data_IF_168120501608
#
_entry.id   IF_168120501608
#
_cell.length_a   1.000
_cell.length_b   1.000
_cell.length_c   1.000
_cell.angle_alpha   90.00
_cell.angle_beta   90.00
_cell.angle_gamma   90.00
#
_symmetry.space_group_name_H-M   'P 1'
#
loop_
_entity.id
_entity.type
_entity.pdbx_description
1 polymer ?
#
# COMPACT_ATOMS: atom_id res chain seq x y z
N UNK A 1 -7.77 -24.74 -9.81
CA UNK A 1 -6.11 -25.19 -10.22
C UNK A 1 -6.11 -24.86 -11.67
N UNK A 2 -4.78 -24.15 -12.32
CA UNK A 2 -4.26 -24.11 -13.26
C UNK A 2 -4.13 -25.19 -14.45
N UNK A 3 -4.91 -25.99 -14.74
CA UNK A 3 -4.99 -26.60 -15.61
C UNK A 3 -4.30 -27.15 -16.72
N UNK A 4 -3.01 -27.15 -17.06
CA UNK A 4 -1.78 -27.70 -17.90
C UNK A 4 -1.09 -26.47 -18.52
N UNK A 5 -1.71 -25.60 -17.45
CA UNK A 5 -0.78 -23.95 -17.73
C UNK A 5 0.71 -24.52 -17.06
N UNK A 6 1.87 -23.89 -17.76
CA UNK A 6 2.99 -23.76 -16.64
C UNK A 6 2.75 -22.93 -15.92
N UNK A 7 3.45 -22.96 -14.96
CA UNK A 7 3.21 -22.08 -13.35
C UNK A 7 4.28 -21.44 -13.19
N UNK A 8 4.64 -20.22 -13.24
CA UNK A 8 6.41 -19.50 -12.86
C UNK A 8 7.19 -19.88 -11.34
N UNK A 9 7.90 -20.44 -11.02
CA UNK A 9 8.26 -21.12 -9.93
C UNK A 9 9.30 -19.88 -9.35
N UNK A 10 8.80 -19.58 -8.28
CA UNK A 10 10.14 -18.47 -7.23
C UNK A 10 10.47 -18.91 -6.08
N UNK A 11 11.52 -18.52 -6.19
CA UNK A 11 12.40 -18.78 -5.30
C UNK A 11 12.94 -17.62 -4.15
N UNK A 12 13.04 -17.85 -2.87
CA UNK A 12 13.74 -16.63 -2.01
C UNK A 12 14.80 -16.85 -1.98
N UNK A 13 15.70 -15.67 -2.62
CA UNK A 13 17.23 -15.03 -2.77
C UNK A 13 17.46 -14.53 -1.93
N UNK A 14 16.59 -14.16 -0.96
CA UNK A 14 16.70 -12.71 -0.12
C UNK A 14 18.33 -13.31 0.70
N UNK A 15 18.85 -14.26 1.15
CA UNK A 15 20.34 -14.33 1.86
C UNK A 15 21.45 -14.47 0.29
N UNK A 16 21.00 -15.04 -0.46
CA UNK A 16 22.11 -15.23 -1.71
C UNK A 16 22.49 -13.47 -2.07
N UNK A 17 21.13 -13.27 -2.42
CA UNK A 17 21.00 -11.40 -2.86
C UNK A 17 21.63 -10.99 -1.82
N UNK A 18 22.18 -10.99 -0.76
CA UNK A 18 22.81 -10.03 0.50
C UNK A 18 22.17 -9.12 1.49
N UNK A 19 20.76 -9.27 1.31
CA UNK A 19 19.69 -8.69 2.37
C UNK A 19 19.55 -9.25 3.15
N UNK A 20 19.88 -8.33 4.25
CA UNK A 20 20.11 -8.65 5.99
C UNK A 20 18.88 -7.55 6.87
N UNK A 21 18.14 -7.05 5.94
CA UNK A 21 17.26 -5.86 6.42
C UNK A 21 16.37 -6.89 7.68
N UNK A 22 15.87 -6.30 8.67
CA UNK A 22 15.21 -6.67 9.86
C UNK A 22 14.13 -6.11 10.06
N UNK A 23 12.85 -5.60 9.14
CA UNK A 23 11.52 -5.36 10.01
C UNK A 23 11.07 -5.52 11.69
N UNK A 24 11.55 -4.31 12.39
CA UNK A 24 10.84 -4.45 13.79
C UNK A 24 9.41 -5.03 13.51
N UNK A 25 9.25 -5.89 14.86
CA UNK A 25 7.93 -6.04 15.36
C UNK A 25 7.58 -6.18 16.50
N UNK A 26 5.87 -5.89 17.22
CA UNK A 26 6.12 -6.52 18.57
C UNK A 26 5.25 -7.41 18.43
N UNK A 27 5.79 -8.58 18.78
CA UNK A 27 4.92 -9.62 19.09
C UNK A 27 3.85 -9.93 19.66
N UNK A 28 3.28 -8.58 21.13
CA UNK A 28 2.47 -8.37 21.65
C UNK A 28 1.56 -7.51 20.89
N UNK A 29 1.79 -7.10 19.98
CA UNK A 29 0.93 -5.99 19.37
C UNK A 29 -0.47 -5.15 20.56
N UNK A 30 0.21 -3.95 20.85
CA UNK A 30 -0.54 -3.49 22.08
C UNK A 30 -1.64 -2.29 20.89
N UNK A 31 -1.21 -1.68 20.40
CA UNK A 31 -2.02 -0.42 19.55
C UNK A 31 -2.21 -1.42 17.49
N UNK A 32 -3.11 -1.04 17.29
CA UNK A 32 -3.36 -1.28 15.55
C UNK A 32 -2.24 -0.85 14.76
N UNK A 33 -1.49 0.49 15.38
CA UNK A 33 -0.64 1.52 14.55
C UNK A 33 0.88 0.29 14.27
N UNK A 34 0.69 -0.58 15.35
CA UNK A 34 2.28 -1.14 15.30
C UNK A 34 1.96 -3.02 14.38
N UNK A 35 0.75 -2.68 13.84
CA UNK A 35 0.87 -3.94 12.86
C UNK A 35 0.95 -3.51 11.41
N UNK A 36 0.93 -2.42 11.09
CA UNK A 36 0.90 -1.43 10.02
C UNK A 36 2.14 -1.19 9.02
N UNK A 37 3.27 -1.05 9.89
CA UNK A 37 4.27 -0.91 8.99
C UNK A 37 4.48 -2.21 8.42
N UNK A 38 6.25 -1.77 7.33
CA UNK A 38 6.68 -2.92 6.34
C UNK A 38 6.58 -2.72 5.26
N UNK A 39 6.14 -1.40 4.39
CA UNK A 39 6.82 -1.20 3.10
C UNK A 39 7.74 -1.42 2.22
N UNK A 40 7.79 -1.44 0.91
CA UNK A 40 8.70 -1.78 -0.02
C UNK A 40 8.75 -0.96 -0.82
N UNK A 41 10.19 -0.73 -1.08
CA UNK A 41 9.77 0.55 -2.15
C UNK A 41 11.04 -0.15 -3.28
N UNK A 42 10.40 0.16 -4.85
CA UNK A 42 11.33 -0.51 -5.56
C UNK A 42 11.72 0.93 -6.76
N UNK A 43 12.81 0.89 -6.80
CA UNK A 43 12.99 2.15 -7.74
C UNK A 43 14.78 2.44 -8.36
N UNK A 44 14.83 2.97 -9.30
CA UNK A 44 16.50 2.92 -9.75
C UNK A 44 16.83 3.97 -9.22
N UNK A 45 17.42 4.59 -8.10
CA UNK A 45 17.62 6.11 -7.58
C UNK A 45 18.76 6.33 -7.68
N UNK A 46 19.57 5.85 -8.21
CA UNK A 46 20.91 6.63 -9.18
C UNK A 46 21.27 6.43 -10.27
N UNK A 47 19.93 6.01 -11.50
CA UNK A 47 19.91 6.12 -12.51
C UNK A 47 20.90 5.31 -13.33
N UNK A 48 21.58 4.07 -12.64
CA UNK A 48 22.45 2.73 -13.29
C UNK A 48 21.57 2.13 -14.31
N UNK A 49 20.48 2.45 -14.10
CA UNK A 49 19.30 1.29 -14.83
C UNK A 49 18.90 0.03 -14.49
N UNK A 50 18.91 0.36 -13.16
CA UNK A 50 18.76 -1.33 -12.54
C UNK A 50 18.23 -0.70 -10.84
N UNK A 51 16.67 -1.74 -10.75
CA UNK A 51 16.15 -1.19 -9.07
C UNK A 51 16.90 -1.62 -8.75
N UNK A 52 16.99 -0.52 -7.16
CA UNK A 52 17.01 -0.53 -6.02
C UNK A 52 15.63 -1.02 -5.07
N UNK A 53 16.26 -1.40 -3.60
CA UNK A 53 15.46 -1.31 -2.85
C UNK A 53 15.28 -0.55 -1.31
N UNK A 54 14.21 0.25 -1.34
CA UNK A 54 14.34 0.72 0.39
C UNK A 54 13.12 0.00 0.95
N UNK A 55 13.87 -0.52 2.53
CA UNK A 55 12.87 -0.92 3.24
C UNK A 55 12.19 0.11 4.37
N UNK A 56 10.95 -0.07 4.65
CA UNK A 56 10.18 0.98 5.52
C UNK A 56 10.64 0.07 7.25
N UNK A 57 10.83 0.67 8.80
CA UNK A 57 10.43 0.27 9.28
C UNK A 57 9.88 1.08 10.84
N UNK A 58 9.74 0.49 11.30
CA UNK A 58 8.81 1.61 12.70
C UNK A 58 9.50 0.79 13.46
N UNK A 59 9.40 1.59 14.69
CA UNK A 59 9.80 1.24 16.38
C UNK A 59 8.29 0.24 16.52
N UNK A 60 8.81 0.19 17.80
CA UNK A 60 7.23 -0.13 18.38
C UNK A 60 6.84 0.99 19.43
N UNK A 61 5.95 0.84 19.87
CA UNK A 61 5.61 2.04 20.38
C UNK A 61 6.19 2.39 22.02
N UNK A 62 6.43 1.42 22.39
CA UNK A 62 7.62 1.12 23.65
C UNK A 62 8.89 2.18 23.58
N UNK A 63 9.57 1.35 22.41
CA UNK A 63 10.41 1.85 21.99
C UNK A 63 10.60 4.01 21.40
N UNK A 64 9.50 3.88 20.71
CA UNK A 64 9.13 5.20 20.39
C UNK A 64 8.92 5.85 21.95
N UNK A 65 8.69 5.85 22.67
CA UNK A 65 8.21 6.33 23.99
C UNK A 65 9.44 6.85 24.80
N UNK A 66 10.46 5.75 24.65
CA UNK A 66 11.90 5.61 24.90
C UNK A 66 12.53 6.94 23.93
N UNK A 67 12.01 7.28 22.82
CA UNK A 67 12.77 7.76 21.73
C UNK A 67 13.54 7.31 21.22
N UNK A 68 13.13 5.34 20.80
CA UNK A 68 14.32 4.45 19.95
C UNK A 68 13.74 4.63 18.55
N UNK A 69 14.93 4.57 17.92
CA UNK A 69 14.36 4.50 16.68
C UNK A 69 14.05 3.33 16.00
N UNK A 70 13.76 2.75 14.75
CA UNK A 70 13.78 1.85 13.85
C UNK A 70 14.17 2.48 12.30
N UNK A 71 15.28 1.85 11.74
CA UNK A 71 15.69 2.46 10.71
C UNK A 71 15.32 1.51 9.25
N UNK A 72 14.70 2.33 8.69
CA UNK A 72 14.68 2.26 7.11
C UNK A 72 15.93 1.56 6.55
N UNK A 73 16.49 0.54 5.52
CA UNK A 73 17.25 0.67 4.62
C UNK A 73 17.07 0.49 3.20
N UNK A 74 18.34 1.39 2.49
CA UNK A 74 18.60 1.14 1.42
C UNK A 74 19.55 0.17 0.86
N UNK A 75 19.15 -0.42 -0.30
CA UNK A 75 19.85 -1.65 -0.45
C UNK A 75 20.15 -1.17 -2.57
N UNK A 76 21.33 -0.86 -2.53
CA UNK A 76 21.67 -0.74 -4.33
C UNK A 76 22.16 -2.12 -4.64
N UNK A 77 21.51 -1.98 -5.94
CA UNK A 77 21.78 -3.33 -6.95
C UNK A 77 23.43 -3.29 -7.69
N UNK A 78 23.97 -4.14 -7.45
CA UNK A 78 25.28 -4.55 -7.70
C UNK A 78 25.33 -5.11 -8.86
N UNK A 79 24.10 -5.43 -10.06
CA UNK A 79 24.39 -5.91 -11.26
C UNK A 79 24.62 -7.31 -11.83
N UNK A 80 24.64 -8.03 -10.49
CA UNK A 80 25.08 -9.72 -10.40
C UNK A 80 23.88 -10.25 -9.52
N UNK A 81 23.03 -9.70 -9.35
CA UNK A 81 21.98 -10.21 -8.48
C UNK A 81 21.86 -9.89 -6.94
N UNK A 82 22.75 -9.48 -6.36
CA UNK A 82 23.23 -9.06 -5.00
C UNK A 82 23.09 -7.32 -4.93
N UNK A 83 23.10 -7.09 -3.79
CA UNK A 83 22.54 -6.03 -3.11
C UNK A 83 23.47 -5.32 -1.98
N UNK A 84 23.96 -4.31 -1.81
CA UNK A 84 24.42 -4.05 -0.76
C UNK A 84 24.09 -2.53 -0.41
N UNK A 85 24.07 -2.88 1.49
CA UNK A 85 23.31 -1.58 2.20
C UNK A 85 23.73 -0.02 2.17
N UNK A 86 23.57 0.59 1.02
CA UNK A 86 23.81 1.77 1.17
C UNK A 86 22.80 3.05 1.95
N UNK A 87 22.93 2.39 3.10
CA UNK A 87 21.56 3.19 4.01
C UNK A 87 22.24 4.31 4.39
N UNK A 88 23.48 4.21 4.82
CA UNK A 88 24.24 5.35 5.47
C UNK A 88 24.69 6.35 5.00
N UNK A 89 25.57 6.03 3.96
CA UNK A 89 26.05 6.67 2.52
C UNK A 89 24.96 7.70 2.00
N UNK A 90 23.68 7.50 1.90
CA UNK A 90 22.58 7.89 0.90
C UNK A 90 21.44 8.56 2.53
N UNK A 91 21.78 8.89 3.51
CA UNK A 91 21.66 9.72 4.49
C UNK A 91 20.04 9.34 4.72
N UNK A 92 19.43 8.05 3.66
CA UNK A 92 17.88 7.44 4.50
C UNK A 92 17.99 6.68 5.43
N UNK A 93 18.73 6.60 6.47
CA UNK A 93 18.72 6.18 7.57
C UNK A 93 17.72 7.28 8.79
N UNK A 94 16.48 6.92 8.42
CA UNK A 94 15.67 8.37 9.09
C UNK A 94 14.87 7.23 10.17
N UNK A 95 14.74 8.21 11.22
CA UNK A 95 14.25 7.65 12.48
C UNK A 95 12.93 7.43 12.40
N UNK A 96 11.45 7.76 11.82
CA UNK A 96 10.36 8.00 11.73
C UNK A 96 9.58 6.60 11.99
N UNK A 97 8.26 6.45 12.53
CA UNK A 97 7.25 5.08 12.50
C UNK A 97 7.03 5.05 11.01
N UNK A 98 7.88 4.72 10.06
CA UNK A 98 7.30 4.77 8.68
C UNK A 98 6.28 3.29 8.18
N UNK A 99 5.41 4.10 7.54
CA UNK A 99 4.22 2.77 7.20
C UNK A 99 4.85 2.83 5.37
N UNK A 100 4.66 3.37 4.48
CA UNK A 100 4.99 3.36 3.65
C UNK A 100 5.30 4.24 2.71
N UNK A 101 5.75 4.85 1.41
CA UNK A 101 6.23 5.96 0.56
C UNK A 101 5.65 6.10 -0.88
N UNK A 102 6.04 7.02 -1.60
CA UNK A 102 6.12 7.04 -2.99
C UNK A 102 7.47 7.62 -3.23
N UNK A 103 7.42 7.59 -4.86
CA UNK A 103 8.68 7.87 -5.56
C UNK A 103 8.05 8.83 -6.55
N UNK A 104 8.48 9.72 -7.03
CA UNK A 104 8.59 10.59 -7.89
C UNK A 104 9.62 11.66 -8.68
N UNK A 105 10.04 12.27 -9.35
CA UNK A 105 10.69 13.38 -9.82
C UNK A 105 9.96 14.56 -9.56
N UNK A 106 9.81 14.93 -8.42
CA UNK A 106 8.89 16.10 -7.96
C UNK A 106 9.03 17.65 -8.86
N UNK A 107 10.61 18.11 -8.85
CA UNK A 107 10.96 19.35 -8.83
C UNK A 107 11.17 19.49 -10.51
N UNK A 108 11.41 18.19 -10.85
CA UNK A 108 11.44 17.64 -12.50
C UNK A 108 12.91 18.35 -13.01
N UNK A 109 14.17 17.63 -12.06
CA UNK A 109 15.42 18.05 -11.84
C UNK A 109 16.05 16.74 -12.58
N UNK A 110 15.43 15.59 -12.69
CA UNK A 110 15.53 14.49 -13.55
C UNK A 110 15.74 13.07 -12.31
N UNK A 111 16.01 13.28 -11.03
CA UNK A 111 16.34 12.41 -9.95
C UNK A 111 14.68 11.98 -9.38
N UNK A 112 14.83 10.78 -9.09
CA UNK A 112 13.25 10.41 -8.62
C UNK A 112 13.65 10.70 -7.01
N UNK A 113 12.81 11.31 -6.21
CA UNK A 113 12.82 11.61 -4.86
C UNK A 113 11.59 10.54 -4.42
N UNK A 114 12.06 10.60 -2.91
CA UNK A 114 11.02 10.14 -1.81
C UNK A 114 10.59 10.50 -0.65
N UNK A 115 9.17 10.24 -0.82
CA UNK A 115 8.24 10.84 0.18
C UNK A 115 7.90 9.28 0.76
N UNK A 116 8.10 10.10 2.49
CA UNK A 116 7.87 9.01 3.45
C UNK A 116 6.60 8.75 4.47
N UNK A 117 5.83 7.99 4.38
CA UNK A 117 4.72 8.49 4.94
C UNK A 117 4.78 8.00 6.68
N UNK A 118 4.60 8.61 7.97
CA UNK A 118 5.51 8.06 8.46
C UNK A 118 3.70 8.27 10.24
N UNK A 119 3.58 7.94 11.13
CA UNK A 119 3.58 8.20 12.57
C UNK A 119 3.56 9.78 12.97
N UNK A 120 3.14 11.12 13.11
CA UNK A 120 3.13 11.93 13.28
C UNK A 120 4.25 12.88 12.50
N UNK A 121 4.66 12.78 11.55
CA UNK A 121 5.43 13.42 10.00
C UNK A 121 5.57 12.83 9.25
N UNK A 122 5.23 13.32 8.42
CA UNK A 122 6.26 12.54 7.07
C UNK A 122 7.13 13.57 6.26
N UNK A 123 7.81 12.44 5.64
CA UNK A 123 9.08 13.45 5.39
C UNK A 123 9.43 13.24 3.71
N UNK A 124 9.87 14.07 2.83
CA UNK A 124 10.51 14.27 1.40
C UNK A 124 11.19 14.56 1.63
N UNK A 125 12.20 13.36 0.94
CA UNK A 125 13.62 13.25 0.74
C UNK A 125 13.95 14.02 -0.86
N UNK A 126 14.84 15.10 -0.91
CA UNK A 126 15.01 15.24 -2.72
C UNK A 126 16.50 14.48 -2.48
N UNK A 127 16.56 14.00 -3.86
CA UNK A 127 17.39 13.15 -4.40
C UNK A 127 18.77 14.28 -4.79
N UNK A 128 19.68 13.80 -4.38
CA UNK A 128 20.93 14.38 -4.62
C UNK A 128 21.30 14.84 -6.14
N UNK A 129 21.02 13.67 -6.54
CA UNK A 129 21.93 13.11 -8.06
C UNK A 129 23.66 12.40 -8.02
N UNK A 130 24.01 12.56 -6.47
CA UNK A 130 25.12 11.93 -6.05
C UNK A 130 24.96 10.47 -5.27
N UNK A 131 23.44 9.93 -5.20
CA UNK A 131 23.74 8.39 -4.85
C UNK A 131 23.64 9.41 -2.64
N UNK A 132 22.92 10.36 -2.86
CA UNK A 132 22.83 10.86 -1.14
C UNK A 132 21.17 12.01 -1.23
N UNK A 133 20.52 11.54 -0.24
CA UNK A 133 19.12 12.38 -0.08
C UNK A 133 19.52 13.76 0.88
N UNK A 134 18.32 15.06 0.58
CA UNK A 134 17.99 15.83 1.93
C UNK A 134 16.82 16.22 2.15
N UNK A 135 16.65 15.88 3.22
CA UNK A 135 15.38 16.26 4.04
C UNK A 135 15.09 17.47 3.65
N UNK A 136 13.67 17.62 2.89
CA UNK A 136 13.41 19.27 2.29
C UNK A 136 11.95 19.10 2.91
N UNK A 137 11.70 18.06 3.72
CA UNK A 137 10.08 18.69 3.93
C UNK A 137 9.62 19.80 4.57
N UNK A 138 10.31 20.25 5.24
CA UNK A 138 9.61 21.52 5.76
C UNK A 138 10.13 23.08 4.50
N UNK A 139 11.20 22.32 3.66
CA UNK A 139 11.25 23.79 2.84
C UNK A 139 10.02 23.45 1.92
N UNK A 140 9.73 22.69 1.66
CA UNK A 140 8.58 22.30 0.69
C UNK A 140 7.33 22.13 1.44
N UNK A 141 7.05 22.62 2.42
CA UNK A 141 5.69 22.67 3.19
C UNK A 141 4.57 21.33 2.71
N UNK A 142 5.04 20.68 2.81
CA UNK A 142 4.42 19.13 2.45
C UNK A 142 4.43 17.90 3.98
N UNK A 143 4.29 18.65 4.89
CA UNK A 143 4.99 18.38 6.65
C UNK A 143 3.35 17.60 6.66
N UNK A 144 3.06 16.57 7.23
CA UNK A 144 1.55 15.52 7.72
C UNK A 144 1.94 15.09 8.64
N UNK A 145 1.25 15.59 9.60
CA UNK A 145 1.44 15.34 10.94
C UNK A 145 0.47 14.03 11.95
N UNK A 146 -0.53 14.17 10.78
CA UNK A 146 -1.09 12.44 11.00
C UNK A 146 -0.22 11.00 10.56
N UNK A 147 -0.82 10.35 11.36
CA UNK A 147 -0.60 8.84 10.85
C UNK A 147 -1.17 8.56 9.17
N UNK A 148 0.08 8.76 8.28
CA UNK A 148 -0.36 8.43 6.72
C UNK A 148 0.62 7.34 6.84
N UNK A 149 -0.22 6.31 5.94
CA UNK A 149 0.28 4.81 5.60
C UNK A 149 0.07 4.78 3.61
N UNK A 150 -1.01 5.03 3.21
CA UNK A 150 -0.58 5.51 1.52
C UNK A 150 -0.01 7.00 1.15
N UNK A 151 0.77 6.86 -0.40
CA UNK A 151 0.73 8.08 -0.64
C UNK A 151 1.13 7.83 -1.96
N UNK A 152 0.43 8.65 -3.59
CA UNK A 152 0.86 8.46 -3.91
C UNK A 152 0.88 9.74 -4.97
N UNK A 153 1.83 10.11 -5.83
CA UNK A 153 2.44 11.07 -7.03
C UNK A 153 1.47 10.76 -7.94
N UNK A 154 0.84 11.94 -8.76
CA UNK A 154 -0.04 12.23 -9.77
C UNK A 154 0.08 13.94 -10.37
N UNK A 155 0.01 14.09 -11.68
CA UNK A 155 -0.22 15.12 -11.95
C UNK A 155 -1.21 14.95 -12.76
N UNK A 156 -2.61 16.11 -11.42
CA UNK A 156 -3.86 16.30 -11.82
C UNK A 156 -4.52 17.23 -12.51
N UNK A 157 -3.55 18.29 -12.46
CA UNK A 157 -4.32 19.38 -13.16
C UNK A 157 -3.39 19.70 -14.45
N UNK A 158 -2.60 18.47 -14.95
CA UNK A 158 -1.69 18.34 -15.85
C UNK A 158 -0.90 19.85 -16.43
N UNK A 159 -0.27 20.42 -15.51
CA UNK A 159 0.93 21.12 -15.21
C UNK A 159 2.41 20.73 -15.33
N UNK A 160 2.46 19.48 -15.53
CA UNK A 160 3.78 19.23 -15.65
C UNK A 160 4.62 18.87 -14.53
N UNK A 161 4.17 19.17 -13.01
CA UNK A 161 4.49 18.66 -12.04
C UNK A 161 3.43 17.95 -10.94
N UNK A 162 4.14 16.63 -10.64
CA UNK A 162 3.47 15.70 -9.58
C UNK A 162 2.61 15.89 -8.26
N UNK A 163 1.67 16.23 -8.44
CA UNK A 163 1.34 16.47 -6.98
C UNK A 163 0.88 15.07 -6.05
N UNK A 164 0.85 15.46 -4.74
CA UNK A 164 0.86 14.09 -3.71
C UNK A 164 -0.30 13.80 -3.11
N UNK A 165 -1.03 13.16 -3.00
CA UNK A 165 -2.24 12.57 -2.51
C UNK A 165 -1.99 11.58 -1.09
N UNK A 166 -2.34 11.92 -0.18
CA UNK A 166 -1.85 11.33 1.64
C UNK A 166 -3.27 10.33 2.12
N UNK A 167 -3.33 9.08 1.73
CA UNK A 167 -4.25 8.45 3.09
C UNK A 167 -3.72 8.67 4.02
N UNK A 168 -4.79 9.07 5.23
CA UNK A 168 -4.31 9.47 6.11
C UNK A 168 -5.18 7.95 7.22
N UNK A 169 -5.27 7.67 8.30
CA UNK A 169 -5.79 6.23 8.95
C UNK A 169 -6.35 6.52 10.03
N UNK A 170 -5.87 6.92 11.16
CA UNK A 170 -6.33 7.02 12.90
C UNK A 170 -5.48 7.93 13.24
N UNK A 171 -6.24 9.36 13.57
CA UNK A 171 -5.47 10.38 15.10
C UNK A 171 -5.14 9.81 15.72
N UNK A 172 -3.74 9.11 15.82
CA UNK A 172 -3.29 8.41 16.64
C UNK A 172 -2.27 9.34 17.17
N UNK A 173 -1.31 9.12 18.46
CA UNK A 173 -0.81 10.04 18.88
C UNK A 173 0.02 9.58 20.27
N UNK A 174 1.03 9.52 19.97
CA UNK A 174 1.82 9.05 21.26
C UNK A 174 2.14 9.90 22.27
N UNK A 175 1.80 11.00 22.93
CA UNK A 175 1.81 11.32 24.15
C UNK A 175 0.19 11.23 24.43
N UNK A 176 -0.96 10.77 23.76
CA UNK A 176 -2.08 10.45 24.43
C UNK A 176 -2.54 8.59 23.83
N UNK A 177 -1.90 8.58 24.46
CA UNK A 177 -2.37 6.91 23.99
C UNK A 177 -3.93 6.32 24.72
N UNK A 178 -4.33 5.67 23.40
CA UNK A 178 -5.39 4.89 23.84
C UNK A 178 -5.47 4.27 24.87
N UNK A 179 -6.76 3.70 26.03
CA UNK A 179 -6.48 3.12 27.00
C UNK A 179 -6.11 1.07 26.27
N UNK A 180 -5.22 0.95 26.94
CA UNK A 180 -4.75 -0.88 26.74
C UNK A 180 -5.24 -1.74 27.84
N UNK A 181 -5.93 -2.57 27.35
CA UNK A 181 -6.27 -4.00 28.49
C UNK A 181 -7.50 -3.70 28.76
N UNK A 182 -8.10 -4.64 29.67
CA UNK A 182 -8.90 -4.83 29.92
C UNK A 182 -10.40 -4.71 29.41
N UNK A 183 -11.48 -4.00 29.66
CA UNK A 183 -12.24 -3.99 29.05
C UNK A 183 -12.03 -2.61 27.84
N UNK A 184 -11.07 -2.45 27.56
CA UNK A 184 -10.64 -2.17 26.35
C UNK A 184 -9.85 -2.85 25.22
N UNK A 185 -10.05 -4.15 25.21
CA UNK A 185 -10.18 -4.97 24.31
C UNK A 185 -11.12 -5.42 23.90
N UNK A 186 -10.91 -5.55 22.35
CA UNK A 186 -12.10 -5.85 21.16
C UNK A 186 -12.00 -7.84 21.31
N UNK A 187 -13.25 -8.27 21.07
CA UNK A 187 -13.09 -9.51 20.83
C UNK A 187 -12.78 -9.78 18.83
N UNK A 188 -12.25 -10.76 18.61
CA UNK A 188 -11.82 -11.29 17.55
C UNK A 188 -12.40 -12.76 17.00
N UNK A 189 -12.81 -13.65 16.66
CA UNK A 189 -13.04 -15.30 17.16
C UNK A 189 -12.59 -15.53 18.52
N UNK A 190 -13.53 -14.97 19.06
CA UNK A 190 -13.64 -15.63 20.59
C UNK A 190 -12.22 -14.85 21.68
N UNK A 191 -10.93 -14.38 21.01
CA UNK A 191 -10.27 -14.17 21.68
C UNK A 191 -10.28 -12.77 21.95
N UNK A 192 -9.13 -12.32 23.10
CA UNK A 192 -9.12 -10.95 23.60
C UNK A 192 -7.80 -10.41 22.42
N UNK A 193 -8.25 -9.22 21.65
CA UNK A 193 -6.98 -8.39 20.65
C UNK A 193 -7.28 -6.67 20.90
N UNK A 194 -6.77 -6.21 20.79
CA UNK A 194 -6.64 -4.94 20.43
C UNK A 194 -7.55 -4.66 19.29
N UNK A 195 -8.40 -3.59 19.55
CA UNK A 195 -9.79 -2.88 18.97
C UNK A 195 -8.83 -2.32 17.37
N UNK A 196 -9.48 -2.78 16.07
CA UNK A 196 -9.29 -1.63 15.19
C UNK A 196 -9.51 -0.52 15.07
N UNK A 197 -9.70 0.24 14.00
CA UNK A 197 -9.91 1.65 13.54
C UNK A 197 -11.20 1.91 14.47
N UNK A 198 -11.70 1.07 14.16
CA UNK A 198 -13.75 1.62 14.84
C UNK A 198 -13.69 1.81 16.34
N UNK A 199 -14.27 2.68 16.06
CA UNK A 199 -14.00 3.45 17.74
C UNK A 199 -12.84 4.52 17.89
N UNK A 200 -11.79 4.72 16.84
CA UNK A 200 -10.68 5.56 17.11
C UNK A 200 -11.66 6.98 15.94
N UNK A 201 -10.82 7.96 16.22
CA UNK A 201 -11.12 9.04 15.15
C UNK A 201 -10.21 8.85 13.80
N UNK A 202 -10.75 8.68 12.81
CA UNK A 202 -9.99 9.16 11.68
C UNK A 202 -9.58 10.18 11.84
N UNK A 203 -8.30 10.21 10.54
CA UNK A 203 -7.55 11.59 10.32
C UNK A 203 -8.01 11.99 8.84
N UNK A 204 -8.16 11.77 7.69
CA UNK A 204 -8.95 12.06 7.10
C UNK A 204 -7.66 12.62 5.77
N UNK A 205 -7.89 12.78 4.63
CA UNK A 205 -6.61 12.76 3.78
C UNK A 205 -6.36 14.03 3.05
N UNK A 206 -4.98 13.88 2.93
CA UNK A 206 -4.43 14.89 1.72
C UNK A 206 -3.96 15.32 0.85
N UNK A 207 -4.51 16.27 -0.03
CA UNK A 207 -3.62 16.63 -1.34
C UNK A 207 -2.72 17.97 -1.55
N UNK A 208 -1.63 18.02 -1.77
CA UNK A 208 -0.91 18.64 -2.02
C UNK A 208 -0.60 18.91 -3.17
N UNK A 209 -1.06 20.37 -3.96
CA UNK A 209 -0.79 20.62 -4.69
C UNK A 209 1.11 21.17 -5.20
N UNK A 210 1.71 20.81 -6.10
CA UNK A 210 2.83 21.45 -6.31
C UNK A 210 3.14 22.52 -7.05
N UNK A 211 3.37 23.27 -6.26
CA UNK A 211 3.30 24.69 -6.92
C UNK A 211 4.45 25.24 -8.17
N UNK A 212 5.62 23.96 -8.60
CA UNK A 212 6.29 24.52 -9.61
C UNK A 212 7.79 25.02 -9.13
N UNK A 213 7.84 25.51 -7.85
CA UNK A 213 9.22 25.47 -7.58
C UNK A 213 9.68 24.61 -6.45
N UNK A 214 9.32 24.20 -5.97
CA UNK A 214 9.78 22.39 -5.41
C UNK A 214 9.15 23.09 -4.13
N UNK A 215 7.79 23.77 -4.17
CA UNK A 215 7.19 23.59 -2.63
C UNK A 215 5.67 22.81 -2.99
N UNK A 216 5.50 23.13 -2.38
CA UNK A 216 3.66 22.33 -2.37
C UNK A 216 2.50 23.38 -1.74
N UNK A 217 0.91 22.89 -1.79
CA UNK A 217 0.25 23.93 -1.47
C UNK A 217 -0.86 22.91 -0.57
N UNK A 218 -1.13 22.73 0.51
CA UNK A 218 -2.53 21.66 0.83
C UNK A 218 -4.03 22.67 0.15
N UNK A 219 -4.13 21.66 -0.68
CA UNK A 219 -5.47 21.90 -1.52
C UNK A 219 -6.51 20.78 -1.28
N UNK A 220 -6.61 20.27 -0.09
CA UNK A 220 -7.78 18.85 0.04
C UNK A 220 -8.86 19.53 0.22
N UNK A 221 -8.92 20.27 1.18
CA UNK A 221 -10.17 21.47 1.09
C UNK A 221 -10.86 21.72 -0.16
N UNK A 222 -9.80 22.56 -0.63
CA UNK A 222 -10.77 23.38 -1.96
C UNK A 222 -10.42 22.80 -2.90
N UNK A 223 -9.86 21.10 -3.12
CA UNK A 223 -10.00 19.95 -3.78
C UNK A 223 -11.63 19.08 -3.65
N UNK A 224 -11.78 19.14 -2.72
CA UNK A 224 -12.87 18.11 -2.04
C UNK A 224 -12.23 16.95 -2.10
N UNK A 225 -10.98 16.79 -1.62
CA UNK A 225 -11.03 15.37 -1.45
C UNK A 225 -10.24 15.41 0.52
N UNK A 226 -10.91 16.10 1.73
CA UNK A 226 -10.28 16.42 2.79
C UNK A 226 -11.12 15.27 3.55
N UNK A 227 -11.73 14.44 3.35
CA UNK A 227 -12.44 13.72 3.73
C UNK A 227 -12.86 13.97 5.48
N UNK A 228 -13.68 15.10 5.35
CA UNK A 228 -14.04 15.54 6.93
C UNK A 228 -14.55 14.89 7.56
N UNK A 229 -15.30 13.39 7.34
CA UNK A 229 -15.75 12.59 7.99
C UNK A 229 -14.42 11.47 9.14
N UNK A 230 -13.25 11.72 8.62
CA UNK A 230 -12.46 10.83 8.94
C UNK A 230 -12.94 9.32 8.72
N UNK A 231 -12.44 8.75 7.49
CA UNK A 231 -12.43 7.92 7.18
C UNK A 231 -10.81 7.34 7.27
N UNK A 232 -10.68 5.81 7.04
CA UNK A 232 -9.34 5.38 7.55
C UNK A 232 -8.54 4.68 6.36
N UNK A 233 -7.67 5.91 5.78
CA UNK A 233 -7.54 5.43 4.00
C UNK A 233 -6.24 4.69 4.38
N UNK A 234 -6.03 3.71 3.43
CA UNK A 234 -4.85 2.69 3.48
C UNK A 234 -3.86 3.11 2.28
N UNK A 235 -4.63 2.58 1.21
CA UNK A 235 -3.68 2.37 -0.02
C UNK A 235 -4.44 4.00 -0.96
N UNK A 236 -3.97 4.20 -1.61
CA UNK A 236 -4.07 5.01 -2.66
C UNK A 236 -3.09 4.69 -3.72
N UNK A 237 -4.05 5.32 -5.11
CA UNK A 237 -3.59 5.34 -6.48
C UNK A 237 -4.34 6.29 -7.29
N UNK A 238 -3.46 6.36 -8.45
CA UNK A 238 -3.90 7.36 -9.20
C UNK A 238 -4.40 7.26 -10.57
N UNK A 239 -5.33 7.17 -11.46
CA UNK A 239 -5.74 6.46 -12.94
C UNK A 239 -6.67 7.69 -13.33
N UNK A 240 -6.42 7.49 -15.16
CA UNK A 240 -7.70 8.12 -15.55
C UNK A 240 -8.52 6.73 -16.04
N UNK A 241 -9.30 6.73 -14.91
CA UNK A 241 -10.92 5.63 -15.01
C UNK A 241 -11.30 5.39 -16.35
N UNK A 242 -11.65 6.77 -16.74
CA UNK A 242 -12.09 6.69 -18.24
C UNK A 242 -11.76 7.03 -19.26
N UNK A 243 -10.27 7.49 -19.34
CA UNK A 243 -9.65 7.65 -20.81
C UNK A 243 -10.24 9.44 -21.36
N UNK A 244 -10.33 10.27 -20.01
CA UNK A 244 -10.80 11.97 -20.23
C UNK A 244 -9.00 12.55 -20.50
N UNK A 245 -7.79 11.97 -20.12
CA UNK A 245 -6.73 12.15 -19.73
C UNK A 245 -6.64 13.17 -18.28
N UNK A 246 -7.40 12.96 -17.80
CA UNK A 246 -7.26 13.78 -16.59
C UNK A 246 -7.15 12.35 -15.20
N UNK A 247 -6.28 12.15 -14.45
CA UNK A 247 -6.54 11.22 -12.91
C UNK A 247 -7.21 11.42 -12.26
N UNK A 248 -7.73 10.54 -11.96
CA UNK A 248 -8.79 10.81 -10.72
C UNK A 248 -7.75 9.48 -9.70
N UNK A 249 -8.63 9.61 -8.59
CA UNK A 249 -8.28 9.32 -7.34
C UNK A 249 -8.79 8.08 -6.47
N UNK A 250 -8.32 6.87 -6.59
CA UNK A 250 -9.47 5.91 -5.54
C UNK A 250 -8.64 5.74 -4.62
N UNK A 251 -8.76 5.75 -2.92
CA UNK A 251 -8.75 5.52 -1.61
C UNK A 251 -9.21 4.33 -0.97
N UNK A 252 -8.61 2.88 -0.98
CA UNK A 252 -8.89 2.02 0.39
C UNK A 252 -9.33 2.71 1.45
N UNK A 253 -10.25 2.32 2.05
CA UNK A 253 -10.48 2.48 3.40
C UNK A 253 -10.82 1.27 4.08
N UNK A 254 -9.84 1.11 5.52
CA UNK A 254 -10.88 0.15 6.63
C UNK A 254 -11.62 0.22 7.03
N UNK A 255 -12.48 -1.07 6.92
CA UNK A 255 -14.23 -1.25 8.05
C UNK A 255 -14.98 0.14 6.69
N UNK A 256 -14.54 0.79 6.17
CA UNK A 256 -15.50 1.90 5.55
C UNK A 256 -15.79 1.69 4.34
N UNK A 257 -16.90 2.78 3.55
CA UNK A 257 -16.22 2.57 1.90
C UNK A 257 -15.29 3.30 1.53
N UNK A 258 -15.09 2.65 0.69
CA UNK A 258 -13.95 3.22 -0.46
C UNK A 258 -14.41 4.10 -0.90
N UNK A 259 -13.21 4.91 -1.67
CA UNK A 259 -13.19 6.48 -2.55
C UNK A 259 -12.97 6.42 -3.50
N UNK A 260 -13.74 6.79 -4.74
CA UNK A 260 -13.68 7.26 -5.88
C UNK A 260 -13.80 8.44 -6.54
N UNK A 261 -12.46 9.29 -6.07
CA UNK A 261 -12.66 10.67 -6.45
C UNK A 261 -12.68 11.13 -8.27
N UNK A 262 -13.61 11.38 -8.63
CA UNK A 262 -13.68 11.65 -9.55
C UNK A 262 -13.06 13.39 -10.19
N UNK A 263 -11.99 13.74 -11.16
CA UNK A 263 -11.58 14.88 -11.48
C UNK A 263 -12.23 15.73 -12.75
N UNK A 264 -13.05 16.64 -11.82
CA UNK A 264 -13.52 17.37 -12.79
C UNK A 264 -12.54 18.62 -13.98
N UNK A 265 -11.73 18.12 -14.29
CA UNK A 265 -10.23 19.27 -15.55
C UNK A 265 -10.18 20.62 -14.54
N UNK A 266 -10.77 20.69 -13.42
CA UNK A 266 -10.71 21.96 -12.87
C UNK A 266 -10.30 22.36 -11.47
N UNK A 267 -9.01 21.23 -11.02
CA UNK A 267 -8.84 21.46 -9.83
C UNK A 267 -9.97 20.87 -8.63
N UNK A 268 -10.77 20.23 -8.60
CA UNK A 268 -11.68 19.70 -8.14
C UNK A 268 -12.13 18.10 -8.22
N UNK A 269 -12.72 17.51 -6.89
CA UNK A 269 -12.96 16.31 -7.52
C UNK A 269 -14.41 16.10 -6.95
N UNK A 270 -15.10 14.88 -7.44
CA UNK A 270 -16.42 14.40 -7.03
C UNK A 270 -16.41 13.09 -6.63
N UNK A 271 -16.37 12.86 -5.01
CA UNK A 271 -16.38 11.23 -4.79
C UNK A 271 -17.37 10.81 -5.18
N UNK A 272 -17.33 9.83 -6.13
CA UNK A 272 -18.75 9.06 -6.49
C UNK A 272 -18.21 7.31 -6.38
N UNK A 273 -17.54 6.95 -5.55
CA UNK A 273 -18.13 5.35 -5.62
C UNK A 273 -18.83 4.74 -5.14
N UNK A 274 -19.62 5.30 -4.29
CA UNK A 274 -21.13 4.39 -4.83
C UNK A 274 -21.59 4.71 -5.76
N UNK A 275 -22.09 5.72 -6.28
CA UNK A 275 -22.21 5.49 -7.71
C UNK A 275 -21.40 4.29 -8.76
N UNK A 276 -20.24 4.72 -8.52
CA UNK A 276 -19.44 3.62 -9.65
C UNK A 276 -19.85 2.58 -9.23
N UNK A 277 -19.91 1.95 -8.49
CA UNK A 277 -20.02 0.88 -7.55
C UNK A 277 -18.39 0.65 -7.35
N UNK A 278 -17.48 0.94 -6.63
CA UNK A 278 -16.61 0.91 -6.16
C UNK A 278 -16.21 1.05 -4.81
N UNK A 279 -17.40 1.51 -3.91
CA UNK A 279 -17.25 1.80 -2.31
C UNK A 279 -17.40 0.17 -2.03
N UNK A 280 -18.32 -0.50 -1.72
CA UNK A 280 -18.99 -2.04 -1.48
C UNK A 280 -18.41 -3.06 -1.57
N UNK A 281 -18.31 -4.19 -1.00
CA UNK A 281 -18.41 -5.50 -1.74
C UNK A 281 -19.64 -6.02 -3.03
N UNK A 282 -19.65 -6.75 -3.47
CA UNK A 282 -20.64 -7.61 -4.51
C UNK A 282 -22.12 -7.53 -3.36
N UNK A 283 -22.12 -7.55 -2.24
CA UNK A 283 -23.34 -8.02 -1.11
C UNK A 283 -23.81 -6.41 -0.60
N UNK A 284 -22.87 -5.60 -1.11
CA UNK A 284 -23.02 -4.60 -0.38
C UNK A 284 -22.77 -4.11 0.95
N UNK A 285 -21.60 -4.70 1.69
CA UNK A 285 -20.98 -4.46 2.28
C UNK A 285 -19.94 -3.88 2.49
N UNK A 286 -19.16 -2.70 3.68
CA UNK A 286 -18.06 -2.38 3.88
C UNK A 286 -17.07 -3.71 4.24
N UNK A 287 -16.35 -3.70 3.70
CA UNK A 287 -14.85 -4.48 3.90
C UNK A 287 -13.68 -3.72 4.46
N UNK A 288 -12.52 -4.04 5.36
CA UNK A 288 -11.52 -4.05 5.46
C UNK A 288 -10.33 -4.11 4.39
N UNK A 289 -10.41 -2.68 3.89
CA UNK A 289 -9.65 -2.62 1.99
C UNK A 289 -8.29 -1.66 2.52
N UNK A 290 -7.58 -2.35 2.29
CA UNK A 290 -5.69 -1.99 2.33
C UNK A 290 -5.00 -1.48 1.42
N UNK A 291 -4.27 -2.90 0.59
CA UNK A 291 -3.81 -2.47 -0.67
C UNK A 291 -4.73 -2.18 -1.72
N UNK A 292 -3.93 -1.44 -2.42
CA UNK A 292 -4.58 -1.46 -4.09
C UNK A 292 -3.41 -1.47 -5.43
N UNK A 293 -3.91 -2.59 -6.48
CA UNK A 293 -3.53 -2.56 -7.72
C UNK A 293 -4.24 -1.97 -8.90
N UNK A 294 -3.98 -1.45 -9.76
CA UNK A 294 -4.27 -1.23 -11.04
C UNK A 294 -3.79 -2.02 -12.14
N UNK A 295 -5.26 -2.41 -13.37
CA UNK A 295 -4.22 -3.26 -14.51
C UNK A 295 -5.15 -3.49 -15.68
N UNK A 296 -5.08 -3.26 -16.41
CA UNK A 296 -5.69 -3.87 -17.68
C UNK A 296 -5.50 -5.20 -17.58
N UNK A 297 -6.15 -6.05 -16.85
CA UNK A 297 -6.02 -7.48 -17.12
C UNK A 297 -6.74 -8.06 -18.19
N UNK A 298 -7.67 -7.27 -18.99
CA UNK A 298 -8.42 -7.73 -19.97
C UNK A 298 -8.39 -7.22 -21.12
N UNK A 299 -6.95 -6.25 -21.44
CA UNK A 299 -6.53 -5.58 -22.54
C UNK A 299 -7.59 -4.73 -23.54
N UNK A 300 -8.30 -4.15 -22.42
CA UNK A 300 -9.43 -3.22 -23.02
C UNK A 300 -9.11 -1.79 -23.20
N UNK A 301 -8.20 -1.06 -22.40
CA UNK A 301 -7.98 -0.12 -22.28
C UNK A 301 -8.62 0.54 -21.40
N UNK A 302 -8.82 0.16 -20.07
CA UNK A 302 -9.40 0.39 -19.35
C UNK A 302 -9.28 -0.05 -17.56
N UNK A 303 -8.25 0.79 -16.76
CA UNK A 303 -7.71 -0.15 -15.61
C UNK A 303 -8.90 -0.39 -14.39
N UNK A 304 -8.83 -1.69 -14.82
CA UNK A 304 -9.36 -2.20 -13.05
C UNK A 304 -8.79 -2.39 -11.68
N UNK A 305 -9.76 -2.09 -10.64
CA UNK A 305 -8.92 -2.11 -9.47
C UNK A 305 -9.19 -3.42 -8.75
N UNK A 306 -7.70 -3.89 -8.27
CA UNK A 306 -7.90 -5.15 -7.08
C UNK A 306 -7.94 -4.34 -5.95
N UNK A 307 -8.49 -5.04 -4.64
CA UNK A 307 -8.42 -4.03 -3.28
C UNK A 307 -8.00 -5.42 -2.84
N UNK A 308 -7.32 -5.28 -1.82
CA UNK A 308 -7.21 -6.44 -0.71
C UNK A 308 -7.85 -6.09 0.33
N UNK A 309 -8.08 -7.08 1.36
CA UNK A 309 -9.42 -6.83 2.64
C UNK A 309 -8.58 -7.65 3.50
N UNK A 310 -9.18 -7.49 4.95
CA UNK A 310 -9.21 -8.22 6.12
C UNK A 310 -9.48 -9.78 5.70
N UNK A 311 -9.19 -10.91 6.82
CA UNK A 311 -9.61 -12.61 7.09
C UNK A 311 -11.38 -12.22 6.96
N UNK A 312 -12.12 -12.99 6.79
CA UNK A 312 -13.51 -13.17 6.34
C UNK A 312 -14.20 -12.19 5.84
N UNK A 313 -13.49 -11.19 4.98
CA UNK A 313 -13.74 -10.46 3.78
C UNK A 313 -13.09 -11.06 2.21
N UNK A 314 -13.65 -11.07 1.51
CA UNK A 314 -12.63 -11.44 0.17
C UNK A 314 -11.68 -10.41 -0.86
N UNK A 315 -10.59 -10.49 -0.99
CA UNK A 315 -10.37 -9.51 -2.12
C UNK A 315 -11.45 -9.10 -3.12
N UNK A 316 -11.68 -7.79 -3.43
CA UNK A 316 -12.31 -7.45 -4.06
C UNK A 316 -11.78 -7.69 -5.50
N UNK A 317 -11.93 -7.17 -7.12
CA UNK A 317 -11.69 -7.12 -8.30
C UNK A 317 -13.19 -6.59 -8.76
N UNK A 318 -12.93 -5.18 -8.91
CA UNK A 318 -13.76 -4.27 -9.84
C UNK A 318 -13.02 -3.87 -11.30
N UNK A 319 -13.81 -4.74 -11.85
CA UNK A 319 -13.57 -4.29 -13.10
C UNK A 319 -14.48 -3.04 -13.57
N UNK A 320 -13.65 -2.87 -14.87
CA UNK A 320 -14.25 -1.47 -15.26
C UNK A 320 -14.82 -1.70 -16.65
N UNK A 321 -16.13 -1.71 -16.67
CA UNK A 321 -17.11 -1.58 -17.70
C UNK A 321 -17.20 -0.28 -18.70
N UNK A 322 -16.35 1.06 -17.97
CA UNK A 322 -16.24 2.04 -18.38
C UNK A 322 -17.84 3.23 -18.03
N UNK A 323 -17.66 4.56 -18.61
CA UNK A 323 -18.34 5.41 -18.15
C UNK A 323 -18.70 5.38 -16.66
N UNK A 324 -17.49 5.24 -15.48
CA UNK A 324 -17.49 5.00 -14.60
C UNK A 324 -18.82 4.07 -13.57
N UNK A 325 -18.37 3.33 -14.58
CA UNK A 325 -19.14 2.18 -13.84
C UNK A 325 -18.29 0.80 -13.41
N UNK A 326 -18.73 0.31 -12.49
CA UNK A 326 -17.29 -1.23 -12.04
C UNK A 326 -18.34 -2.03 -11.46
N UNK A 327 -17.85 -3.32 -12.07
CA UNK A 327 -18.74 -4.28 -11.27
C UNK A 327 -17.80 -5.50 -10.79
N UNK A 328 -18.29 -5.53 -9.56
CA UNK A 328 -17.35 -6.21 -8.47
C UNK A 328 -17.37 -7.88 -9.04
N UNK A 329 -16.71 -8.73 -9.78
CA UNK A 329 -16.64 -9.38 -10.35
C UNK A 329 -15.77 -10.24 -9.50
N UNK A 330 -15.56 -10.34 -8.27
CA UNK A 330 -14.24 -11.00 -7.69
C UNK A 330 -14.43 -12.84 -7.37
N UNK A 331 -16.12 -12.95 -7.32
CA UNK A 331 -16.70 -14.33 -7.09
C UNK A 331 -16.31 -15.05 -8.71
N UNK A 332 -16.76 -14.14 -10.02
CA UNK A 332 -16.98 -14.30 -11.25
C UNK A 332 -15.62 -14.66 -11.70
N UNK A 333 -14.11 -14.01 -11.26
CA UNK A 333 -13.48 -14.24 -11.99
C UNK A 333 -12.25 -15.33 -11.44
N UNK A 334 -12.67 -15.60 -9.93
CA UNK A 334 -12.56 -16.66 -9.09
C UNK A 334 -11.26 -16.17 -7.91
N UNK A 335 -10.76 -14.98 -7.92
CA UNK A 335 -10.02 -14.48 -6.70
C UNK A 335 -10.59 -14.59 -5.13
N UNK A 336 -11.85 -14.33 -5.04
CA UNK A 336 -12.48 -13.88 -3.78
C UNK A 336 -11.99 -15.09 -2.96
N UNK A 337 -12.29 -16.40 -3.35
CA UNK A 337 -12.82 -17.83 -2.53
C UNK A 337 -11.10 -17.64 -1.84
N UNK A 338 -10.02 -17.79 -2.68
CA UNK A 338 -8.61 -18.06 -2.02
C UNK A 338 -8.02 -17.51 -1.00
N UNK A 339 -8.95 -15.70 -1.09
CA UNK A 339 -8.43 -14.78 -0.69
C UNK A 339 -8.93 -14.50 0.92
N UNK A 340 -10.26 -15.19 1.08
CA UNK A 340 -11.51 -14.82 2.11
C UNK A 340 -10.43 -15.31 3.27
N UNK A 341 -10.13 -16.52 3.46
CA UNK A 341 -9.61 -16.76 5.18
C UNK A 341 -8.25 -15.82 5.14
N UNK A 342 -7.78 -14.88 4.55
CA UNK A 342 -6.12 -14.66 4.74
C UNK A 342 -6.50 -13.19 4.62
N UNK A 343 -5.45 -12.59 5.61
CA UNK A 343 -5.30 -11.10 5.86
C UNK A 343 -4.75 -10.40 4.66
N UNK A 344 -4.89 -9.82 3.51
CA UNK A 344 -4.31 -9.68 2.53
C UNK A 344 -3.35 -8.60 2.93
N UNK A 345 -2.51 -8.03 2.43
CA UNK A 345 -1.72 -6.43 2.62
C UNK A 345 -1.30 -5.85 0.68
N UNK A 346 -0.44 -5.49 0.49
CA UNK A 346 0.58 -5.59 -0.60
C UNK A 346 0.26 -6.24 -1.74
N UNK A 347 -0.32 -5.85 -2.90
CA UNK A 347 -0.92 -6.40 -3.80
C UNK A 347 -0.39 -5.89 -5.81
N UNK A 348 -0.57 -6.70 -6.27
CA UNK A 348 0.31 -5.87 -7.83
C UNK A 348 -0.31 -6.73 -8.83
N UNK A 349 -0.66 -5.92 -9.96
CA UNK A 349 -0.80 -6.84 -11.04
C UNK A 349 0.21 -6.72 -11.82
N UNK A 350 0.80 -7.94 -12.55
CA UNK A 350 2.25 -8.27 -13.23
C UNK A 350 1.79 -9.60 -13.83
N UNK A 351 2.61 -9.34 -15.01
CA UNK A 351 2.46 -10.45 -16.07
C UNK A 351 3.87 -11.10 -15.34
N UNK A 352 3.93 -12.37 -14.72
CA UNK A 352 4.25 -13.33 -14.20
C UNK A 352 5.53 -14.51 -14.73
N UNK A 353 3.86 -15.01 -15.70
CA UNK A 353 4.83 -15.98 -16.97
C UNK A 353 4.78 -15.41 -17.94
N UNK A 354 5.24 -14.31 -18.53
CA UNK A 354 5.54 -13.27 -19.50
C UNK A 354 4.73 -14.20 -21.30
N UNK A 355 3.25 -14.17 -20.50
CA UNK A 355 2.19 -14.52 -21.46
C UNK A 355 1.53 -13.34 -22.08
N UNK A 356 2.02 -11.98 -21.79
CA UNK A 356 1.16 -10.57 -22.41
C UNK A 356 0.06 -10.42 -21.25
N UNK A 357 -0.30 -11.12 -20.33
CA UNK A 357 -1.50 -10.93 -19.34
C UNK A 357 -1.52 -10.75 -18.09
N UNK A 358 -1.41 -10.08 -17.46
CA UNK A 358 -1.94 -9.51 -16.11
C UNK A 358 -2.20 -10.44 -15.20
N UNK A 359 -1.15 -11.02 -14.61
CA UNK A 359 -1.30 -12.05 -12.94
C UNK A 359 -1.80 -10.93 -12.05
N UNK A 360 -2.63 -11.56 -10.71
CA UNK A 360 -2.48 -10.79 -9.41
C UNK A 360 -1.68 -11.74 -8.14
N UNK A 361 -0.76 -10.90 -8.10
CA UNK A 361 -0.07 -11.22 -6.80
C UNK A 361 -0.49 -10.66 -5.21
N UNK A 362 -0.84 -11.22 -4.11
CA UNK A 362 -0.96 -10.66 -3.03
C UNK A 362 -0.10 -11.26 -1.90
N UNK A 363 0.23 -10.27 -0.90
CA UNK A 363 0.85 -10.91 0.56
C UNK A 363 -0.14 -10.82 1.49
N UNK A 364 -0.01 -11.54 2.25
CA UNK A 364 -0.45 -11.60 3.47
C UNK A 364 -0.10 -11.94 5.13
N UNK A 365 -0.63 -11.88 6.41
CA UNK A 365 -0.19 -11.84 6.96
C UNK A 365 -1.47 -11.16 8.60
N UNK A 366 -1.55 -11.98 9.47
CA UNK A 366 -2.37 -11.66 10.19
C UNK A 366 -1.79 -10.14 11.60
N UNK A 367 -2.92 -9.34 11.44
CA UNK A 367 -2.44 -8.71 12.75
C UNK A 367 -2.53 -8.85 14.08
N UNK A 368 -3.14 -10.12 13.91
CA UNK A 368 -3.02 -10.76 16.20
C UNK A 368 -2.51 -12.04 15.75
N UNK A 369 -1.38 -11.35 16.49
CA UNK A 369 -0.33 -12.54 16.66
C UNK A 369 -0.96 -14.17 17.71
N UNK A 370 -1.93 -13.77 18.47
CA UNK A 370 -2.95 -14.58 19.16
C UNK A 370 -3.54 -15.93 18.03
N UNK A 371 -3.53 -15.60 16.80
CA UNK A 371 -4.14 -15.94 15.69
C UNK A 371 -3.78 -17.48 15.45
N UNK A 372 -2.55 -17.82 15.81
CA UNK A 372 -2.09 -18.81 15.98
C UNK A 372 -2.18 -19.76 16.88
N UNK A 373 -2.80 -19.42 18.07
CA UNK A 373 -3.47 -20.32 18.42
C UNK A 373 -5.30 -20.57 18.34
N UNK A 374 -5.47 -20.09 17.51
CA UNK A 374 -7.28 -20.21 17.21
C UNK A 374 -6.63 -21.32 16.64
N UNK A 375 -7.85 -22.40 16.47
CA UNK A 375 -8.25 -23.66 15.48
C UNK A 375 -8.96 -22.91 14.56
N UNK A 376 -8.69 -24.13 13.12
CA UNK A 376 -9.34 -23.36 11.79
C UNK A 376 -8.80 -22.27 11.20
N UNK A 377 -8.28 -21.12 11.82
CA UNK A 377 -7.83 -19.83 11.11
C UNK A 377 -6.43 -20.39 10.32
N UNK A 378 -6.54 -19.57 9.11
CA UNK A 378 -4.96 -19.32 8.69
C UNK A 378 -3.92 -18.73 9.81
N UNK A 379 -3.64 -18.70 10.46
CA UNK A 379 -2.89 -18.65 11.78
C UNK A 379 -2.43 -16.84 11.34
N UNK A 380 -0.84 -16.64 12.16
CA UNK A 380 -0.80 -15.26 12.40
C UNK A 380 0.02 -15.01 11.04
N UNK A 381 1.24 -16.49 10.63
CA UNK A 381 1.98 -15.78 9.61
C UNK A 381 1.11 -16.45 8.60
N UNK A 382 1.09 -16.18 7.37
CA UNK A 382 0.51 -16.40 6.18
C UNK A 382 0.89 -17.05 5.47
N UNK A 383 0.44 -17.75 4.17
CA UNK A 383 0.89 -18.10 2.65
C UNK A 383 0.64 -16.64 1.80
N UNK A 384 1.28 -16.27 0.72
CA UNK A 384 0.87 -15.80 -0.48
C UNK A 384 -0.01 -16.09 -1.61
N UNK A 385 -0.39 -15.09 -1.93
CA UNK A 385 -1.78 -15.34 -3.36
C UNK A 385 -0.70 -15.15 -4.44
N UNK A 386 -1.39 -16.06 -5.27
CA UNK A 386 -0.94 -15.90 -7.05
C UNK A 386 -1.59 -16.85 -7.67
N UNK A 387 -2.86 -15.18 -8.70
CA UNK A 387 -3.67 -16.16 -9.39
C UNK A 387 -3.42 -15.62 -11.06
N UNK A 388 -2.92 -16.79 -11.76
CA UNK A 388 -2.77 -16.45 -13.08
C UNK A 388 -4.01 -16.34 -13.98
N UNK A 389 -3.85 -15.27 -14.93
CA UNK A 389 -4.90 -14.79 -15.75
C UNK A 389 -5.02 -16.23 -16.95
N UNK A 390 -6.62 -16.09 -17.11
CA UNK A 390 -7.23 -16.97 -17.62
C UNK A 390 -7.08 -16.91 -19.43
N UNK A 391 -6.88 -15.71 -19.46
CA UNK A 391 -7.04 -14.77 -20.82
C UNK A 391 -8.59 -14.63 -20.94
N UNK A 392 -9.51 -14.59 -20.24
CA UNK A 392 -11.08 -15.08 -20.26
C UNK A 392 -12.09 -14.08 -19.16
N UNK A 393 -11.36 -13.22 -18.34
CA UNK A 393 -11.40 -12.56 -17.74
C UNK A 393 -11.50 -13.01 -16.17
N UNK A 394 -11.07 -14.50 -15.90
CA UNK A 394 -11.09 -15.26 -15.03
C UNK A 394 -9.41 -15.80 -14.70
N UNK A 395 -9.44 -16.06 -13.27
CA UNK A 395 -8.11 -16.03 -12.63
C UNK A 395 -7.97 -17.57 -12.47
N UNK A 396 -6.71 -18.48 -12.12
CA UNK A 396 -6.79 -19.61 -11.41
C UNK A 396 -5.70 -19.48 -10.30
N UNK A 397 -6.00 -20.06 -8.94
CA UNK A 397 -5.21 -19.89 -7.75
C UNK A 397 -4.10 -20.68 -8.40
N UNK A 398 -2.69 -20.00 -8.20
CA UNK A 398 -1.67 -21.04 -8.68
C UNK A 398 -0.39 -20.84 -7.09
N UNK A 399 -0.87 -20.06 -5.78
CA UNK A 399 -0.10 -20.30 -5.14
C UNK A 399 0.68 -20.93 -4.22
N UNK A 400 -0.26 -22.60 -4.60
CA UNK A 400 0.56 -23.81 -4.04
C UNK A 400 1.24 -24.27 -4.79
N UNK A 401 0.91 -23.88 -6.41
CA UNK A 401 2.06 -24.41 -7.53
C UNK A 401 3.33 -23.36 -8.00
N UNK A 402 3.32 -22.56 -7.42
CA UNK A 402 4.56 -21.59 -7.87
C UNK A 402 5.77 -21.46 -7.58
N UNK A 403 6.13 -22.66 -6.40
CA UNK A 403 6.86 -23.28 -5.40
C UNK A 403 7.25 -22.60 -4.30
N UNK A 404 8.26 -22.92 -3.16
CA UNK A 404 8.30 -23.11 -2.25
C UNK A 404 8.24 -21.92 -1.48
N UNK A 405 8.91 -20.63 -2.12
CA UNK A 405 8.85 -19.05 -1.60
C UNK A 405 7.21 -18.58 -1.73
N UNK A 406 6.48 -19.16 -2.25
CA UNK A 406 5.01 -18.68 -1.91
C UNK A 406 4.73 -19.62 -0.91
N UNK A 407 4.39 -20.59 -0.73
CA UNK A 407 3.93 -21.52 0.50
C UNK A 407 4.65 -21.19 1.66
N UNK A 408 5.53 -20.28 1.74
CA UNK A 408 6.27 -19.91 3.04
C UNK A 408 4.87 -19.05 3.76
N UNK A 409 4.78 -19.40 5.26
CA UNK A 409 4.12 -18.76 5.58
C UNK A 409 4.78 -17.77 6.59
N UNK A 410 4.66 -15.69 6.14
CA UNK A 410 5.07 -14.95 6.19
C UNK A 410 4.09 -14.12 7.17
N UNK A 411 4.40 -12.87 7.42
CA UNK A 411 3.72 -11.55 8.37
C UNK A 411 4.06 -10.47 7.67
N UNK A 412 3.54 -10.92 6.10
CA UNK A 412 4.23 -9.62 5.12
C UNK A 412 2.83 -8.51 4.99
N UNK A 413 3.75 -7.00 4.78
CA UNK A 413 2.78 -6.25 4.92
C UNK A 413 3.32 -5.77 3.09
N UNK A 414 3.91 -5.01 3.16
CA UNK A 414 4.61 -4.44 1.58
C UNK A 414 4.99 -5.14 0.11
N UNK A 415 4.45 -5.10 -0.72
CA UNK A 415 4.82 -5.85 -1.60
C UNK A 415 5.65 -4.99 -3.01
N UNK A 416 6.28 -4.85 -4.00
CA UNK A 416 6.70 -4.41 -4.76
C UNK A 416 7.11 -5.66 -6.17
N UNK A 417 6.94 -5.49 -7.36
CA UNK A 417 7.38 -5.99 -8.11
C UNK A 417 7.98 -5.26 -9.33
N UNK A 418 8.82 -5.83 -9.87
CA UNK A 418 9.64 -4.76 -10.63
C UNK A 418 10.63 -6.00 -11.76
N UNK A 419 11.42 -5.50 -12.83
CA UNK A 419 12.12 -6.51 -13.71
C UNK A 419 13.52 -5.92 -13.74
#
# INVERSE_FOLDING_TARGET
QCKGRPVPQLEDVTEKAGIRFRHIANPLSTYIVESMSGGVILWDYDRDGWLDIYFTNAPTIEMALRKESARGALYHNNHNGTFSDATDKSGLATPCFAMGGAVADYNNDGWPDLYLTCLGGNILFRNNGDGTFTDVTAKADVADGRMSVGAAFGDYDRDGFVDLMVANYVDFQLDHLPPFGGKSLCKYRGIDVYCGPRGLRGAGDSLFHNNGDSTFTDVSKAAGVDDPHGYFGLGVVWADFNNTGWPDIYVANDTLPNFLYRNDGKGKFTEIGLESGTALSETGSEQASMGVALGDYLHNGRPSIYVTNFSDDYSDLYRNDGNWMFSDVSYASGVALPSFPLVKWGDAFVDLDNDGWLDLVAVSGHVYPQMEKVPASAGYAQPKLLHLNQKDGTFCDAGNLAGPALEEKRVSRGLAVGD
#
